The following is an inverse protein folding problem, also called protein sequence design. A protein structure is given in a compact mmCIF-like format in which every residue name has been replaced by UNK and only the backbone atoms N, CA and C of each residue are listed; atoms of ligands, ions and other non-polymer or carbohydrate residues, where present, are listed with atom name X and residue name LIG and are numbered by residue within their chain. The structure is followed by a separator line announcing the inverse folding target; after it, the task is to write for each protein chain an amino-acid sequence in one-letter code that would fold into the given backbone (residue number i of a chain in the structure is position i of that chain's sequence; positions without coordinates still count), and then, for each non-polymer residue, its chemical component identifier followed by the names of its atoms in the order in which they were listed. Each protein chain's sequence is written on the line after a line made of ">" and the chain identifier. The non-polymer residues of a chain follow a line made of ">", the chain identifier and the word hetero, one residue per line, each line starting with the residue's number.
data_IF_355195062030
#
_entry.id   IF_355195062030
#
_cell.length_a   1.000
_cell.length_b   1.000
_cell.length_c   1.000
_cell.angle_alpha   90.00
_cell.angle_beta   90.00
_cell.angle_gamma   90.00
#
_symmetry.space_group_name_H-M   'P 1'
#
loop_
_entity.id
_entity.type
_entity.pdbx_description
1 polymer ?
#
# COMPACT_ATOMS: atom_id res chain seq x y z
N UNK A 1 23.68 -26.14 -40.36
CA UNK A 1 24.58 -25.51 -39.53
C UNK A 1 23.07 -24.56 -39.23
N UNK A 2 23.09 -24.38 -38.58
CA UNK A 2 21.51 -23.02 -38.55
C UNK A 2 22.33 -22.39 -36.79
N UNK A 3 23.82 -22.96 -36.12
CA UNK A 3 24.15 -21.71 -35.25
C UNK A 3 24.75 -20.09 -35.45
N UNK A 4 23.66 -19.54 -35.60
CA UNK A 4 24.36 -18.00 -35.33
C UNK A 4 22.41 -17.44 -35.62
N UNK A 5 21.99 -16.51 -34.55
CA UNK A 5 22.87 -15.23 -34.16
C UNK A 5 21.49 -14.83 -32.75
N UNK A 6 21.48 -15.56 -32.27
CA UNK A 6 21.27 -14.98 -30.51
C UNK A 6 22.03 -14.61 -29.82
N UNK A 7 23.10 -13.19 -30.33
CA UNK A 7 24.18 -12.32 -29.54
C UNK A 7 23.10 -12.19 -28.01
N UNK A 8 23.77 -12.82 -27.41
CA UNK A 8 23.49 -12.60 -26.12
C UNK A 8 24.05 -11.28 -25.66
N UNK A 9 22.69 -10.46 -25.39
CA UNK A 9 22.73 -9.02 -25.59
C UNK A 9 23.47 -8.62 -24.06
N UNK A 10 24.91 -8.24 -24.33
CA UNK A 10 25.96 -7.87 -22.91
C UNK A 10 25.39 -7.28 -21.89
N UNK A 11 24.69 -8.35 -21.11
CA UNK A 11 24.03 -7.15 -19.94
C UNK A 11 24.52 -5.99 -19.62
N UNK A 12 24.05 -5.17 -19.76
CA UNK A 12 24.34 -3.33 -19.59
C UNK A 12 24.72 -3.14 -18.71
N UNK A 13 25.74 -3.06 -17.73
CA UNK A 13 26.81 -2.88 -16.40
C UNK A 13 25.43 -1.70 -15.85
N UNK A 14 25.14 -0.82 -16.49
CA UNK A 14 24.03 0.52 -15.52
C UNK A 14 23.13 -0.22 -15.01
N UNK A 15 22.30 -0.61 -16.23
CA UNK A 15 20.99 -1.32 -15.94
C UNK A 15 21.12 -2.16 -14.95
N UNK A 16 22.46 -3.19 -14.70
CA UNK A 16 22.15 -4.73 -13.99
C UNK A 16 22.52 -3.71 -12.49
N UNK A 17 23.34 -3.02 -12.63
CA UNK A 17 23.69 -2.18 -11.29
C UNK A 17 22.39 -1.33 -10.79
N UNK A 18 21.75 -0.73 -11.55
CA UNK A 18 20.29 0.26 -11.26
C UNK A 18 19.40 -0.62 -11.01
N UNK A 19 19.17 -2.09 -11.04
CA UNK A 19 18.53 -2.96 -10.93
C UNK A 19 18.33 -3.57 -9.51
N UNK A 20 19.44 -4.19 -9.61
CA UNK A 20 20.29 -5.02 -8.44
C UNK A 20 21.01 -4.54 -7.57
N UNK A 21 21.90 -3.29 -7.24
CA UNK A 21 22.44 -2.79 -6.34
C UNK A 21 21.64 -1.34 -5.50
N UNK A 22 21.73 -2.17 -4.20
CA UNK A 22 21.02 -1.13 -3.72
C UNK A 22 21.46 0.34 -2.88
N UNK A 23 20.73 1.54 -3.25
CA UNK A 23 21.58 2.68 -3.06
C UNK A 23 22.65 2.46 -1.84
N UNK A 24 23.92 2.97 -1.84
CA UNK A 24 24.66 3.26 -0.64
C UNK A 24 24.40 4.35 0.51
N UNK A 25 23.39 4.92 -0.12
CA UNK A 25 22.77 6.34 0.73
C UNK A 25 21.82 6.23 0.72
N UNK A 26 21.03 5.57 1.63
CA UNK A 26 19.32 5.51 1.68
C UNK A 26 18.56 7.38 1.52
N UNK A 27 19.16 7.92 1.47
CA UNK A 27 18.14 9.51 1.06
C UNK A 27 18.47 9.49 -0.10
N UNK A 28 18.99 8.26 -0.80
CA UNK A 28 18.80 8.31 -2.73
C UNK A 28 17.35 7.85 -3.05
N UNK A 29 17.17 7.20 -1.69
CA UNK A 29 15.32 6.85 -2.24
C UNK A 29 14.12 7.25 -1.47
N UNK A 30 13.78 7.21 -1.95
CA UNK A 30 12.07 8.43 -1.93
C UNK A 30 10.93 7.66 -0.92
N UNK A 31 11.12 6.52 -0.76
CA UNK A 31 10.46 5.93 0.03
C UNK A 31 10.59 6.24 1.29
N UNK A 32 11.66 6.21 1.95
CA UNK A 32 11.57 7.02 3.61
C UNK A 32 11.52 8.09 3.60
N UNK A 33 11.87 9.11 2.66
CA UNK A 33 11.12 10.28 2.98
C UNK A 33 9.65 10.43 2.80
N UNK A 34 8.81 9.80 2.53
CA UNK A 34 7.36 9.78 2.02
C UNK A 34 7.35 9.22 3.45
N UNK A 35 7.63 8.01 3.58
CA UNK A 35 7.02 6.78 4.72
C UNK A 35 7.24 8.47 6.09
N UNK A 36 8.07 9.06 6.02
CA UNK A 36 8.57 9.85 7.01
C UNK A 36 7.70 11.07 7.33
N UNK A 37 7.20 11.25 6.55
CA UNK A 37 6.86 12.77 5.84
C UNK A 37 5.51 12.36 7.23
N UNK A 38 5.46 13.77 7.90
CA UNK A 38 3.49 14.43 8.78
C UNK A 38 3.01 13.91 7.89
N UNK A 39 1.78 13.69 8.47
CA UNK A 39 0.85 13.90 7.89
C UNK A 39 -0.01 15.52 7.63
N UNK A 40 -1.00 15.32 6.62
CA UNK A 40 -1.11 16.31 6.36
C UNK A 40 -2.74 16.61 7.54
N UNK A 41 -3.36 18.45 7.65
CA UNK A 41 -4.07 18.72 8.26
C UNK A 41 -5.14 18.19 7.07
N UNK A 42 -6.41 17.39 8.22
CA UNK A 42 -7.69 17.54 7.12
C UNK A 42 -8.32 18.24 7.33
N UNK A 43 -9.01 18.97 6.01
CA UNK A 43 -9.91 19.96 5.73
C UNK A 43 -11.21 19.44 6.35
N UNK A 44 -11.11 21.21 6.87
CA UNK A 44 -12.07 20.98 8.00
C UNK A 44 -13.87 20.91 7.64
N UNK A 45 -14.34 20.73 6.21
CA UNK A 45 -15.65 20.85 5.77
C UNK A 45 -15.46 19.39 4.72
N UNK A 46 -16.33 18.34 4.96
CA UNK A 46 -16.44 17.15 4.73
C UNK A 46 -17.44 17.09 3.33
N UNK A 47 -16.34 17.50 1.69
CA UNK A 47 -17.24 17.73 0.57
C UNK A 47 -17.69 16.98 -0.20
N UNK A 48 -17.62 15.35 -0.04
CA UNK A 48 -18.45 14.19 -0.27
C UNK A 48 -19.55 14.20 -0.01
N UNK A 49 -20.83 14.15 -0.74
CA UNK A 49 -21.94 13.94 -0.61
C UNK A 49 -22.38 12.39 -1.38
N UNK A 50 -22.08 11.97 -2.06
CA UNK A 50 -22.25 10.66 -2.46
C UNK A 50 -22.28 10.00 -1.97
N UNK A 51 -23.17 8.26 -2.58
CA UNK A 51 -23.48 6.87 -2.08
C UNK A 51 -22.16 6.61 -1.70
N UNK A 52 -21.51 5.80 -0.82
CA UNK A 52 -20.57 4.99 -0.39
C UNK A 52 -19.79 4.05 -1.73
N UNK A 53 -20.90 3.86 -2.39
CA UNK A 53 -20.58 2.99 -3.69
C UNK A 53 -20.21 3.73 -4.58
N UNK A 54 -20.44 4.84 -5.14
CA UNK A 54 -20.39 5.56 -6.05
C UNK A 54 -18.74 6.25 -5.26
N UNK A 55 -18.44 6.62 -4.56
CA UNK A 55 -16.99 7.35 -3.66
C UNK A 55 -15.67 6.17 -3.57
N UNK A 56 -16.26 4.57 -3.33
CA UNK A 56 -15.35 3.46 -3.72
C UNK A 56 -14.73 3.83 -5.22
N UNK A 57 -15.90 3.48 -6.36
CA UNK A 57 -15.94 3.17 -7.51
C UNK A 57 -14.54 4.70 -7.93
N UNK A 58 -14.85 6.16 -7.48
CA UNK A 58 -14.29 7.46 -7.65
C UNK A 58 -12.74 6.93 -7.30
N UNK A 59 -12.54 6.32 -5.95
CA UNK A 59 -11.14 6.56 -4.95
C UNK A 59 -10.53 5.48 -6.20
N UNK A 60 -11.31 4.20 -6.12
CA UNK A 60 -10.39 3.09 -6.88
C UNK A 60 -9.91 3.52 -8.39
N UNK A 61 -10.70 4.33 -9.16
CA UNK A 61 -10.75 4.93 -10.50
C UNK A 61 -9.33 5.44 -10.49
N UNK A 62 -9.32 6.60 -9.03
CA UNK A 62 -7.75 7.93 -9.05
C UNK A 62 -6.97 6.69 -8.50
N UNK A 63 -6.76 5.74 -7.59
CA UNK A 63 -5.88 5.36 -7.45
C UNK A 63 -4.98 4.40 -8.75
N UNK A 64 -6.31 3.68 -9.57
CA UNK A 64 -5.35 2.85 -10.65
C UNK A 64 -4.96 4.11 -11.77
N UNK A 65 -5.41 5.32 -11.74
CA UNK A 65 -4.87 6.57 -12.66
C UNK A 65 -3.53 7.18 -12.08
N UNK A 66 -3.62 7.03 -10.76
CA UNK A 66 -1.89 7.36 -10.00
C UNK A 66 -1.23 6.10 -10.28
N UNK A 67 -1.48 4.89 -10.91
CA UNK A 67 -0.81 4.05 -11.41
C UNK A 67 -0.97 2.30 -10.98
N UNK A 68 -1.41 2.73 -9.70
CA UNK A 68 -1.96 1.27 -9.08
C UNK A 68 -2.38 -0.09 -10.05
N UNK A 69 -2.23 -1.01 -10.06
CA UNK A 69 -2.40 -2.14 -11.24
C UNK A 69 -3.60 -3.12 -10.61
N UNK A 70 -4.01 -3.20 -9.51
CA UNK A 70 -4.55 -4.03 -8.75
C UNK A 70 -5.06 -2.87 -7.82
N UNK A 71 -6.29 -2.80 -6.78
CA UNK A 71 -6.52 -2.01 -5.97
C UNK A 71 -7.81 -2.72 -5.39
N UNK A 72 -7.64 -2.80 -4.04
CA UNK A 72 -9.16 -3.42 -3.42
C UNK A 72 -9.50 -2.80 -2.00
N UNK A 73 -11.00 -2.61 -1.15
CA UNK A 73 -11.41 -2.18 -0.41
C UNK A 73 -12.43 -3.05 0.72
N UNK A 74 -11.59 -3.21 1.76
CA UNK A 74 -12.18 -3.65 3.08
C UNK A 74 -13.03 -2.80 3.99
N UNK A 75 -14.29 -3.42 4.36
CA UNK A 75 -14.68 -2.85 5.49
C UNK A 75 -13.74 -2.40 7.00
N UNK A 76 -14.82 -1.38 7.63
CA UNK A 76 -14.10 -1.00 9.00
C UNK A 76 -14.24 -2.37 10.01
N UNK A 77 -14.85 -3.48 9.96
CA UNK A 77 -15.18 -4.52 10.76
C UNK A 77 -13.76 -5.24 10.69
N UNK A 78 -13.19 -5.53 9.72
CA UNK A 78 -12.07 -6.22 8.76
C UNK A 78 -11.02 -5.34 9.46
N UNK A 79 -11.24 -4.41 9.16
CA UNK A 79 -10.05 -3.45 9.38
C UNK A 79 -9.63 -3.04 10.84
N UNK A 80 -10.55 -2.79 11.68
CA UNK A 80 -10.58 -2.34 13.59
C UNK A 80 -10.14 -4.17 13.93
N UNK A 81 -10.15 -4.94 12.86
CA UNK A 81 -10.10 -6.64 14.17
C UNK A 81 -8.34 -6.67 13.74
N UNK A 82 -7.94 -5.55 13.26
CA UNK A 82 -6.47 -5.71 12.79
C UNK A 82 -5.67 -5.25 13.04
N UNK A 83 -6.04 -4.03 14.03
CA UNK A 83 -5.15 -2.70 14.56
C UNK A 83 -4.34 -3.29 15.45
N UNK A 84 -3.36 -2.96 15.53
CA UNK A 84 -2.33 -3.23 16.81
C UNK A 84 -2.60 -3.13 17.84
N UNK A 85 -3.72 -3.59 18.99
CA UNK A 85 -4.32 -2.87 20.50
C UNK A 85 -5.33 -3.43 20.80
N UNK A 86 -6.07 -4.39 19.27
CA UNK A 86 -7.13 -5.26 19.84
C UNK A 86 -7.36 -6.36 20.73
N UNK A 87 -6.59 -5.92 21.92
CA UNK A 87 -6.05 -6.87 23.30
C UNK A 87 -7.37 -6.38 24.42
N UNK A 88 -8.13 -7.05 24.58
CA UNK A 88 -9.08 -6.81 26.25
C UNK A 88 -8.49 -6.71 27.29
N UNK A 89 -6.91 -6.88 27.38
CA UNK A 89 -6.30 -7.16 28.76
C UNK A 89 -5.44 -6.14 28.51
N UNK A 90 -5.24 -4.89 29.00
CA UNK A 90 -4.00 -4.14 29.67
C UNK A 90 -4.72 -2.95 30.35
N UNK A 91 -5.27 -3.97 31.96
CA UNK A 91 -5.03 -2.56 33.20
C UNK A 91 -3.65 -2.70 33.45
N UNK A 92 -3.25 -1.41 33.73
CA UNK A 92 -2.31 -0.72 34.73
C UNK A 92 -1.79 0.09 33.83
N UNK A 93 -1.68 1.61 34.38
CA UNK A 93 -1.23 2.63 34.67
C UNK A 93 0.53 3.09 34.00
N UNK A 94 0.62 3.49 33.35
CA UNK A 94 1.83 4.85 33.39
C UNK A 94 1.49 5.68 33.18
N UNK A 95 1.00 6.97 33.89
CA UNK A 95 0.64 8.61 33.41
C UNK A 95 1.89 9.29 33.69
N UNK A 96 2.28 9.65 32.15
CA UNK A 96 3.12 11.03 31.85
C UNK A 96 3.86 10.27 29.97
N UNK A 97 2.95 10.52 29.15
CA UNK A 97 3.51 10.26 27.59
C UNK A 97 2.20 10.60 27.35
N UNK A 98 2.34 11.62 26.63
CA UNK A 98 0.97 12.19 25.86
C UNK A 98 0.96 10.64 24.44
N UNK A 99 -0.14 9.55 24.61
CA UNK A 99 -0.35 8.99 23.87
C UNK A 99 -0.11 9.01 22.20
N UNK A 100 0.78 8.59 21.34
CA UNK A 100 0.51 8.56 20.04
C UNK A 100 -1.06 8.75 19.62
N UNK A 101 -1.28 10.06 18.40
CA UNK A 101 -3.13 10.26 18.49
C UNK A 101 -3.37 8.83 17.55
N UNK A 102 -2.69 7.98 17.47
CA UNK A 102 -3.47 6.66 16.61
C UNK A 102 -4.09 5.84 17.41
N UNK A 103 -4.21 5.83 19.00
CA UNK A 103 -5.17 5.03 20.05
C UNK A 103 -6.78 4.83 19.89
N UNK A 104 -7.46 5.95 19.53
CA UNK A 104 -8.63 6.46 19.20
C UNK A 104 -9.01 6.43 17.54
N UNK A 105 -8.45 6.15 16.53
CA UNK A 105 -9.13 6.58 15.34
C UNK A 105 -9.85 5.38 14.77
N UNK A 106 -11.33 5.67 14.87
CA UNK A 106 -11.83 4.81 14.35
C UNK A 106 -12.58 5.21 12.28
N UNK A 107 -11.38 4.74 12.36
CA UNK A 107 -10.99 4.08 10.76
C UNK A 107 -12.75 3.38 10.10
N UNK A 108 -13.02 3.59 9.24
CA UNK A 108 -14.48 2.90 8.57
C UNK A 108 -13.70 2.03 7.59
N UNK A 109 -12.95 2.32 7.23
CA UNK A 109 -12.62 1.26 5.40
C UNK A 109 -10.80 0.94 5.80
N UNK A 110 -10.49 0.18 4.77
CA UNK A 110 -9.22 -0.07 4.10
C UNK A 110 -8.69 -0.23 2.95
N UNK A 111 -8.02 0.20 2.33
CA UNK A 111 -8.15 0.30 0.67
C UNK A 111 -6.14 -0.06 0.59
N UNK A 112 -6.25 -1.09 0.12
CA UNK A 112 -4.63 -1.38 -0.33
C UNK A 112 -4.55 -1.86 -1.57
N UNK A 113 -3.76 -1.11 -2.21
CA UNK A 113 -2.95 -0.59 -3.60
C UNK A 113 -1.83 -1.92 -4.17
N UNK A 114 -2.04 -2.67 -5.16
CA UNK A 114 -0.56 -3.73 -5.75
C UNK A 114 -0.46 -3.54 -6.79
N UNK A 115 0.77 -3.25 -7.42
CA UNK A 115 1.60 -2.91 -8.61
C UNK A 115 2.73 -4.01 -9.07
N UNK A 116 2.34 -4.53 -10.13
CA UNK A 116 2.87 -5.30 -10.98
C UNK A 116 4.55 -4.91 -10.97
N UNK A 117 5.31 -6.08 -10.47
CA UNK A 117 6.54 -5.79 -11.13
C UNK A 117 7.49 -6.88 -12.28
N UNK A 118 8.50 -6.22 -12.33
CA UNK A 118 8.95 -6.88 -13.71
C UNK A 118 10.22 -7.76 -12.66
N UNK A 119 10.63 -7.36 -11.78
CA UNK A 119 11.44 -8.36 -11.09
C UNK A 119 11.15 -8.64 -9.65
N UNK A 120 11.69 -9.81 -9.18
CA UNK A 120 11.81 -10.09 -7.36
C UNK A 120 12.51 -9.36 -6.70
N UNK A 121 11.24 -9.00 -5.86
CA UNK A 121 11.86 -7.42 -5.26
C UNK A 121 12.51 -8.29 -3.61
N UNK A 122 13.16 -9.37 -3.18
CA UNK A 122 13.79 -9.88 -2.62
C UNK A 122 15.08 -10.35 -3.19
N UNK A 123 15.26 -10.03 -4.09
CA UNK A 123 16.42 -10.43 -4.82
C UNK A 123 17.02 -8.41 -5.73
N UNK A 124 15.83 -7.67 -6.46
CA UNK A 124 16.47 -6.63 -7.21
C UNK A 124 16.71 -5.72 -5.94
N UNK A 125 17.89 -5.65 -5.24
CA UNK A 125 17.57 -4.14 -4.13
C UNK A 125 17.56 -2.94 -5.02
N UNK A 126 17.66 -2.85 -5.83
CA UNK A 126 17.93 -1.32 -6.88
C UNK A 126 17.16 -0.47 -7.13
N UNK A 127 17.17 0.60 -7.30
CA UNK A 127 16.32 1.78 -7.57
C UNK A 127 15.38 1.47 -8.42
N UNK A 128 15.75 0.81 -9.87
CA UNK A 128 14.95 0.37 -10.57
C UNK A 128 14.65 -1.26 -10.36
N UNK A 129 14.79 -2.58 -9.57
CA UNK A 129 14.14 -3.50 -9.21
C UNK A 129 13.26 -3.22 -8.01
N UNK A 130 13.29 -2.11 -7.15
CA UNK A 130 12.58 -1.62 -5.95
C UNK A 130 11.28 -0.68 -6.65
N UNK A 131 11.09 0.01 -7.64
CA UNK A 131 10.21 0.78 -8.77
C UNK A 131 8.84 0.58 -8.33
N UNK A 132 8.08 -1.06 -8.36
CA UNK A 132 7.22 -1.62 -7.84
C UNK A 132 6.69 -0.26 -5.98
N UNK A 133 7.57 -0.56 -5.44
CA UNK A 133 7.79 -0.41 -3.35
C UNK A 133 7.66 1.17 -3.75
N UNK A 134 8.53 1.69 -4.35
CA UNK A 134 8.41 3.78 -4.57
C UNK A 134 7.15 3.92 -4.99
N UNK A 135 6.68 3.06 -5.94
CA UNK A 135 5.17 3.73 -6.40
C UNK A 135 4.22 3.36 -5.45
N UNK A 136 4.52 2.26 -4.64
CA UNK A 136 3.45 2.38 -3.70
C UNK A 136 3.10 3.18 -2.72
N UNK A 137 4.28 3.86 -2.36
CA UNK A 137 4.41 4.91 -1.36
C UNK A 137 3.83 6.04 -2.00
N UNK A 138 4.23 6.31 -2.87
CA UNK A 138 3.61 7.47 -3.77
C UNK A 138 2.26 7.89 -3.89
N UNK A 139 1.66 6.60 -4.36
CA UNK A 139 0.26 6.66 -4.50
C UNK A 139 -0.44 6.30 -3.33
N UNK A 140 -0.14 5.82 -2.58
CA UNK A 140 -0.84 5.59 -0.83
C UNK A 140 -0.73 7.38 -0.39
N UNK A 141 0.64 8.06 -0.37
CA UNK A 141 0.83 9.26 0.19
C UNK A 141 -0.35 10.42 -0.69
N UNK A 142 -0.04 10.10 -2.12
CA UNK A 142 -1.20 11.02 -2.69
C UNK A 142 -3.23 10.32 -2.31
N UNK A 143 -2.97 9.25 -2.22
CA UNK A 143 -4.42 8.69 -1.73
C UNK A 143 -4.88 9.54 -0.36
N UNK A 144 -4.09 8.81 0.45
CA UNK A 144 -3.85 9.62 2.60
C UNK A 144 -4.57 11.51 2.12
N UNK A 145 -3.47 11.78 1.55
CA UNK A 145 -3.84 13.50 1.10
C UNK A 145 -5.07 13.87 0.48
N UNK A 146 -5.40 12.80 -0.73
CA UNK A 146 -6.89 13.60 -1.11
C UNK A 146 -7.83 13.38 -0.06
N UNK A 147 -7.78 12.24 0.46
CA UNK A 147 -8.61 11.91 1.57
C UNK A 147 -8.90 12.59 2.69
N UNK A 148 -7.82 13.64 2.93
CA UNK A 148 -7.37 14.76 4.29
C UNK A 148 -8.19 15.88 3.33
N UNK A 149 -7.88 16.17 1.74
CA UNK A 149 -8.44 17.50 1.10
C UNK A 149 -10.22 17.05 1.20
N UNK A 150 -10.71 16.16 1.18
CA UNK A 150 -11.77 15.98 1.10
C UNK A 150 -12.57 16.20 2.49
N UNK A 151 -11.84 15.82 3.63
CA UNK A 151 -12.43 16.51 4.71
C UNK A 151 -12.60 15.09 5.97
N UNK A 152 -11.64 14.54 4.88
CA UNK A 152 -12.04 12.57 5.85
C UNK A 152 -10.18 12.38 6.42
N UNK A 153 -10.52 12.02 7.44
CA UNK A 153 -9.15 11.23 8.06
C UNK A 153 -8.42 9.90 7.02
N UNK A 154 -7.22 9.65 6.84
CA UNK A 154 -6.40 8.79 6.58
C UNK A 154 -5.18 8.52 7.39
N UNK A 155 -4.63 7.04 7.78
CA UNK A 155 -3.48 6.87 7.77
C UNK A 155 -2.84 5.84 7.17
N UNK A 156 -1.95 5.74 6.78
CA UNK A 156 -0.58 4.79 6.22
C UNK A 156 -0.02 3.52 6.54
N UNK A 157 -0.49 2.63 6.46
CA UNK A 157 -0.15 1.48 7.45
C UNK A 157 -0.57 0.89 8.54
N UNK A 158 0.08 0.36 9.94
CA UNK A 158 -0.64 -0.03 10.67
C UNK A 158 -1.83 -1.47 10.85
N UNK A 159 -1.65 -2.18 9.80
CA UNK A 159 -2.03 -3.60 9.42
C UNK A 159 -1.48 -4.24 8.19
N UNK A 160 -2.06 -5.37 8.49
CA UNK A 160 -0.85 -6.36 7.45
C UNK A 160 -1.62 -5.74 5.76
N UNK A 161 -0.88 -5.49 5.05
CA UNK A 161 -1.48 -5.30 4.29
C UNK A 161 -1.83 -6.13 2.87
N UNK A 162 -0.73 -7.66 2.89
CA UNK A 162 -1.42 -8.58 2.68
C UNK A 162 -2.96 -9.35 3.01
N UNK A 163 -3.24 -9.33 4.09
CA UNK A 163 -4.35 -9.97 4.95
C UNK A 163 -5.50 -8.73 4.32
N UNK A 164 -5.58 -7.67 3.95
CA UNK A 164 -6.24 -6.82 3.48
C UNK A 164 -6.46 -7.12 2.24
N UNK A 165 -5.32 -7.23 1.51
CA UNK A 165 -5.25 -7.80 0.11
C UNK A 165 -5.96 -9.22 -0.16
N UNK A 166 -6.17 -10.06 0.42
CA UNK A 166 -6.70 -11.53 0.82
C UNK A 166 -8.38 -10.99 0.72
N UNK A 167 -8.78 -9.93 2.10
CA UNK A 167 -10.37 -10.36 2.73
C UNK A 167 -10.84 -9.79 1.31
N UNK A 168 -10.11 -8.23 0.56
CA UNK A 168 -10.42 -7.55 -0.99
C UNK A 168 -10.92 -9.04 -1.61
N UNK A 169 -10.22 -9.88 -1.79
CA UNK A 169 -10.54 -10.81 -2.77
C UNK A 169 -9.08 -10.56 -3.98
N UNK A 170 -8.21 -10.08 -3.74
CA UNK A 170 -6.79 -10.00 -4.71
C UNK A 170 -6.36 -10.96 -4.83
N UNK A 171 -6.02 -11.71 -3.78
CA UNK A 171 -4.77 -13.01 -4.03
C UNK A 171 -4.61 -13.65 -2.69
N UNK A 172 -3.90 -14.64 -2.71
CA UNK A 172 -3.92 -15.65 -1.09
C UNK A 172 -2.31 -15.07 -1.05
N UNK A 173 -1.66 -15.19 -0.08
CA UNK A 173 -0.41 -15.25 0.66
C UNK A 173 -0.35 -17.41 0.37
N UNK A 174 0.64 -17.88 -0.31
CA UNK A 174 1.16 -19.32 -0.29
C UNK A 174 2.15 -19.09 0.81
N UNK A 175 2.68 -20.17 0.59
CA UNK A 175 3.07 -21.20 2.14
C UNK A 175 4.48 -20.66 2.73
N UNK A 176 4.88 -19.89 1.57
CA UNK A 176 6.42 -19.26 1.81
C UNK A 176 6.24 -18.12 1.72
N UNK A 177 4.91 -17.27 2.07
CA UNK A 177 4.79 -15.89 2.74
C UNK A 177 4.48 -14.79 1.72
N UNK A 178 4.70 -15.26 0.48
CA UNK A 178 4.34 -14.02 -0.55
C UNK A 178 2.80 -14.17 -1.36
N UNK A 179 2.59 -13.20 -1.29
CA UNK A 179 1.23 -12.45 -2.09
C UNK A 179 1.26 -13.37 -3.88
N UNK A 180 0.24 -13.83 -4.00
CA UNK A 180 0.01 -14.48 -5.02
C UNK A 180 -1.58 -14.15 -6.05
N UNK A 181 -1.49 -13.28 -6.99
CA UNK A 181 -2.51 -13.06 -7.69
C UNK A 181 -2.73 -14.51 -8.61
N UNK A 182 -4.19 -14.60 -9.10
CA UNK A 182 -4.62 -15.49 -10.29
C UNK A 182 -3.67 -14.67 -11.74
N UNK A 183 -4.01 -13.33 -12.04
CA UNK A 183 -3.27 -12.81 -12.98
C UNK A 183 -1.47 -12.71 -13.23
N UNK A 184 -0.82 -12.42 -12.22
CA UNK A 184 0.58 -12.23 -12.58
C UNK A 184 1.92 -13.14 -11.31
N UNK A 185 0.73 -14.48 -10.51
CA UNK A 185 1.42 -15.42 -9.47
C UNK A 185 1.95 -13.98 -8.54
N UNK A 186 3.24 -14.21 -8.44
CA UNK A 186 4.32 -13.67 -7.10
C UNK A 186 4.80 -12.43 -7.59
N UNK A 187 4.60 -11.56 -9.05
CA UNK A 187 5.11 -10.57 -9.78
C UNK A 187 4.14 -9.12 -9.17
N UNK A 188 3.80 -9.25 -8.13
CA UNK A 188 2.81 -8.44 -7.07
C UNK A 188 3.79 -7.52 -6.51
N UNK A 189 4.00 -6.57 -5.97
CA UNK A 189 4.47 -5.58 -4.58
C UNK A 189 2.80 -4.89 -3.99
N UNK A 190 2.38 -6.15 -2.89
CA UNK A 190 1.37 -5.03 -2.34
C UNK A 190 1.62 -4.41 -0.87
N UNK A 191 1.45 -2.91 -1.51
CA UNK A 191 2.00 -1.66 -1.05
C UNK A 191 1.10 -1.72 0.64
N UNK A 192 1.25 -0.66 1.48
CA UNK A 192 0.74 -0.87 2.66
C UNK A 192 -0.81 -0.24 2.87
N UNK A 193 -1.36 -0.29 3.81
CA UNK A 193 -2.67 0.12 3.67
C UNK A 193 -2.69 1.17 4.21
N UNK A 194 -4.13 1.85 3.01
CA UNK A 194 -4.73 3.37 3.63
C UNK A 194 -5.93 3.12 4.09
N UNK A 195 -5.91 3.25 5.65
CA UNK A 195 -6.92 3.17 6.50
C UNK A 195 -7.79 4.97 6.40
N UNK A 196 -9.06 4.68 6.58
CA UNK A 196 -9.59 6.26 6.42
C UNK A 196 -11.35 6.27 7.15
N UNK A 197 -11.62 7.12 7.50
CA UNK A 197 -12.75 7.32 7.78
C UNK A 197 -13.90 8.26 6.87
N UNK A 198 -13.39 7.78 5.53
CA UNK A 198 -14.07 7.87 4.07
C UNK A 198 -15.15 6.84 3.84
N UNK A 199 -16.33 7.37 4.09
CA UNK A 199 -17.72 6.13 4.07
C UNK A 199 -17.56 5.41 2.26
N UNK A 200 -16.60 4.32 2.43
CA UNK A 200 -16.67 3.31 1.24
C UNK A 200 -16.86 2.16 1.47
N UNK A 201 -17.70 1.15 -0.09
CA UNK A 201 -18.42 0.45 0.28
C UNK A 201 -16.87 -0.88 -0.17
N UNK A 202 -16.99 -1.75 0.86
CA UNK A 202 -15.93 -3.11 0.73
C UNK A 202 -16.58 -3.33 -0.67
N UNK A 203 -15.11 -4.01 -1.61
CA UNK A 203 -15.11 -5.63 -2.28
C UNK A 203 -16.01 -6.80 -1.71
N UNK A 204 -16.75 -7.01 -2.72
CA UNK A 204 -17.09 -8.12 -2.49
C UNK A 204 -16.11 -9.41 -2.39
N UNK A 205 -15.97 -10.35 -1.41
CA UNK A 205 -15.28 -11.36 -0.97
C UNK A 205 -15.65 -12.26 -1.92
N UNK A 206 -15.09 -12.67 -2.89
CA UNK A 206 -15.58 -13.79 -3.72
C UNK A 206 -16.07 -15.20 -3.12
#
# INVERSE_FOLDING_TARGET
>A
MLGRLFKRRKKDPLWDHFIHSQPSDPKNDLTAAIAGAPPGRTYPIKTVDSDPATTSKSIMELARWLGADVVGIVSQEFAAGQAPGASEDQAAVDEESEPPESSGQNFTAGLVCGFFTDYDLGEAKGLGGQQAVQKGAVVNHYMASYIHELGYRAAIGGVDPMLIAEAAGLGRTDAEGRFVTRKKGRMLHVAEAVLTDLPLAADATP
#
